data_IF_134226342189
#
_entry.id   IF_134226342189
#
_cell.length_a   1.000
_cell.length_b   1.000
_cell.length_c   1.000
_cell.angle_alpha   90.00
_cell.angle_beta   90.00
_cell.angle_gamma   90.00
#
_symmetry.space_group_name_H-M   'P 1'
#
loop_
_entity.id
_entity.type
_entity.pdbx_description
1 polymer ?
#
# COMPACT_ATOMS: atom_id res chain seq x y z
N UNK A 1 -12.74 6.88 -25.23
CA UNK A 1 -11.97 5.88 -25.18
C UNK A 1 -11.01 5.78 -23.95
N UNK A 2 -10.53 4.71 -22.95
CA UNK A 2 -10.04 5.25 -21.85
C UNK A 2 -8.36 5.58 -23.06
N UNK A 3 -7.75 6.29 -21.71
CA UNK A 3 -6.37 6.95 -22.67
C UNK A 3 -5.45 5.65 -22.39
N UNK A 4 -4.94 5.74 -23.75
CA UNK A 4 -3.73 4.73 -23.98
C UNK A 4 -2.44 5.41 -23.47
N UNK A 5 -1.45 4.41 -22.81
CA UNK A 5 -0.37 5.19 -21.72
C UNK A 5 0.96 4.37 -22.55
N UNK A 6 2.10 4.68 -22.56
CA UNK A 6 3.08 4.58 -22.91
C UNK A 6 3.93 4.36 -22.09
N UNK A 7 4.85 3.35 -20.89
CA UNK A 7 5.32 3.24 -20.04
C UNK A 7 6.82 2.44 -20.58
N UNK A 8 7.82 3.33 -20.27
CA UNK A 8 8.82 3.02 -20.93
C UNK A 8 9.76 2.88 -19.71
N UNK A 9 10.76 1.97 -19.35
CA UNK A 9 11.93 1.94 -18.63
C UNK A 9 13.09 1.89 -18.97
N UNK A 10 14.21 2.84 -18.41
CA UNK A 10 15.59 3.05 -18.56
C UNK A 10 15.92 2.01 -17.34
N UNK A 11 16.92 1.22 -17.61
CA UNK A 11 18.03 0.40 -16.37
C UNK A 11 19.43 1.18 -16.69
N UNK A 12 19.38 1.38 -14.69
CA UNK A 12 20.64 1.91 -14.67
C UNK A 12 21.27 0.91 -13.69
N UNK A 13 22.56 1.71 -13.28
CA UNK A 13 23.24 0.98 -12.29
C UNK A 13 23.88 1.75 -11.49
N UNK A 14 23.33 1.96 -9.98
CA UNK A 14 23.72 2.51 -9.11
C UNK A 14 25.48 2.95 -8.91
N UNK A 15 25.97 3.71 -8.51
CA UNK A 15 27.98 3.94 -8.44
C UNK A 15 27.96 3.16 -7.36
N UNK A 16 29.09 2.24 -7.40
CA UNK A 16 29.86 1.38 -6.09
C UNK A 16 30.49 2.83 -5.38
N UNK A 17 31.39 3.52 -6.33
CA UNK A 17 31.94 4.44 -5.51
C UNK A 17 31.87 5.93 -5.88
N UNK A 18 32.21 6.75 -4.86
CA UNK A 18 31.96 8.33 -5.18
C UNK A 18 30.43 8.95 -4.29
N UNK A 19 30.40 10.48 -4.04
CA UNK A 19 29.43 11.17 -3.55
C UNK A 19 27.89 10.37 -3.79
N UNK A 20 27.10 10.28 -2.67
CA UNK A 20 25.74 9.85 -3.35
C UNK A 20 25.41 10.78 -4.26
N UNK A 21 24.38 9.71 -5.66
CA UNK A 21 24.37 10.41 -6.92
C UNK A 21 22.84 11.66 -6.33
N UNK A 22 23.10 12.56 -6.26
CA UNK A 22 22.36 13.34 -7.26
C UNK A 22 20.91 12.97 -7.92
N UNK A 23 19.51 13.73 -7.63
CA UNK A 23 18.52 13.29 -8.36
C UNK A 23 18.85 12.59 -9.91
N UNK A 24 18.98 11.48 -10.37
CA UNK A 24 18.80 10.86 -11.70
C UNK A 24 18.27 11.24 -12.82
N UNK A 25 18.32 12.28 -13.47
CA UNK A 25 17.07 12.70 -14.49
C UNK A 25 17.23 12.08 -15.75
N UNK A 26 16.55 11.54 -16.82
CA UNK A 26 16.53 10.25 -18.11
C UNK A 26 15.29 11.00 -18.51
N UNK A 27 15.58 11.63 -20.20
CA UNK A 27 14.58 12.56 -20.44
C UNK A 27 14.75 10.85 -21.62
N UNK A 28 13.68 10.61 -21.95
CA UNK A 28 12.63 10.06 -22.93
C UNK A 28 12.28 10.57 -23.70
N UNK A 29 12.68 9.99 -25.35
CA UNK A 29 12.26 10.53 -26.64
C UNK A 29 11.54 9.40 -27.13
N UNK A 30 10.63 9.52 -28.23
CA UNK A 30 9.74 8.43 -28.93
C UNK A 30 9.04 9.14 -30.15
N UNK A 31 8.99 8.01 -30.82
CA UNK A 31 8.13 8.31 -32.41
C UNK A 31 7.44 6.95 -32.32
N UNK A 32 6.14 7.50 -32.90
CA UNK A 32 5.39 6.50 -33.48
C UNK A 32 5.87 5.78 -34.80
N UNK A 33 5.76 4.46 -34.88
CA UNK A 33 6.16 3.67 -36.12
C UNK A 33 4.75 3.68 -36.91
N UNK A 34 4.94 4.41 -38.04
CA UNK A 34 4.07 5.01 -39.33
C UNK A 34 4.67 4.64 -40.46
N UNK A 35 4.57 3.48 -40.93
CA UNK A 35 4.81 3.45 -42.50
C UNK A 35 4.07 4.09 -43.29
N UNK A 36 5.39 5.20 -43.59
CA UNK A 36 4.63 6.00 -44.85
C UNK A 36 4.23 7.19 -44.73
N UNK A 37 3.75 7.12 -43.81
CA UNK A 37 3.19 8.65 -43.14
C UNK A 37 3.86 9.76 -42.17
N UNK A 38 3.39 11.54 -42.49
CA UNK A 38 3.96 12.33 -41.89
C UNK A 38 4.14 12.03 -40.31
N UNK A 39 4.53 12.08 -39.29
CA UNK A 39 4.04 11.74 -37.66
C UNK A 39 3.00 13.31 -37.28
N UNK A 40 2.68 13.10 -36.94
CA UNK A 40 1.44 13.91 -36.23
C UNK A 40 2.25 14.45 -35.16
N UNK A 41 1.23 15.55 -34.14
CA UNK A 41 1.60 16.28 -32.93
C UNK A 41 1.74 14.99 -31.84
N UNK A 42 0.93 13.67 -32.02
CA UNK A 42 0.36 13.01 -30.77
C UNK A 42 1.38 11.83 -31.22
N UNK A 43 2.18 11.70 -32.05
CA UNK A 43 3.00 10.51 -32.73
C UNK A 43 4.56 10.89 -32.16
N UNK A 44 4.80 12.02 -31.67
CA UNK A 44 6.25 12.50 -30.55
C UNK A 44 5.95 12.94 -29.23
N UNK A 45 6.85 12.15 -28.69
CA UNK A 45 6.95 12.70 -26.78
C UNK A 45 8.35 12.70 -26.63
N UNK A 46 8.92 14.00 -26.22
CA UNK A 46 9.63 13.86 -24.98
C UNK A 46 9.15 14.51 -23.24
N UNK A 47 9.63 13.39 -22.57
CA UNK A 47 9.53 13.14 -20.88
C UNK A 47 10.29 12.81 -20.12
N UNK A 48 10.74 13.43 -19.43
CA UNK A 48 11.91 13.69 -18.26
C UNK A 48 10.96 12.75 -17.19
N UNK A 49 11.75 11.84 -16.64
CA UNK A 49 11.49 11.13 -15.31
C UNK A 49 12.64 10.95 -14.73
N UNK A 50 12.41 12.01 -13.52
CA UNK A 50 13.57 11.88 -12.12
C UNK A 50 13.42 10.74 -11.21
N UNK A 51 14.08 10.31 -10.58
CA UNK A 51 14.35 9.19 -9.37
C UNK A 51 15.34 10.25 -8.27
N UNK A 52 15.14 9.86 -7.40
CA UNK A 52 15.27 10.50 -5.87
C UNK A 52 16.52 9.86 -5.72
N UNK A 53 17.47 10.83 -5.07
CA UNK A 53 18.82 10.38 -4.49
C UNK A 53 18.66 8.84 -4.01
N UNK A 54 19.97 7.91 -4.73
CA UNK A 54 19.65 6.56 -4.72
C UNK A 54 20.71 6.24 -4.14
N UNK A 55 20.95 5.69 -2.91
CA UNK A 55 21.55 4.95 -2.60
C UNK A 55 22.85 4.62 -2.74
N UNK A 56 24.69 4.49 -2.43
CA UNK A 56 25.41 3.80 -3.14
C UNK A 56 25.26 2.02 -3.04
N UNK A 57 25.66 1.67 -3.84
CA UNK A 57 25.28 0.23 -3.79
C UNK A 57 23.90 -0.48 -3.48
N UNK A 58 22.76 0.28 -4.07
CA UNK A 58 21.72 -0.18 -3.93
C UNK A 58 21.66 -1.26 -5.48
N UNK A 59 22.50 -1.05 -6.43
CA UNK A 59 22.42 -2.22 -7.30
C UNK A 59 22.25 -1.51 -8.59
N UNK A 60 21.33 -2.67 -9.24
CA UNK A 60 20.40 -1.88 -10.66
C UNK A 60 19.04 -1.29 -10.00
N UNK A 61 18.93 -0.53 -10.93
CA UNK A 61 17.64 0.08 -10.86
C UNK A 61 17.27 0.30 -12.51
N UNK A 62 15.56 0.90 -12.15
CA UNK A 62 14.88 1.06 -13.38
C UNK A 62 13.79 2.42 -13.42
N UNK A 63 14.06 3.23 -14.06
CA UNK A 63 13.36 4.40 -14.11
C UNK A 63 12.56 4.22 -15.27
N UNK A 64 10.86 4.92 -14.91
CA UNK A 64 10.41 4.26 -15.69
C UNK A 64 8.83 6.22 -15.63
N UNK A 65 9.19 6.23 -17.34
CA UNK A 65 8.10 7.13 -17.71
C UNK A 65 7.22 6.65 -18.43
N UNK A 66 5.77 7.30 -17.82
CA UNK A 66 4.37 7.09 -18.32
C UNK A 66 3.84 8.31 -18.92
N UNK A 67 3.69 8.11 -20.26
CA UNK A 67 3.60 8.86 -21.26
C UNK A 67 2.04 8.66 -21.49
N UNK A 68 1.50 10.13 -21.26
CA UNK A 68 -0.05 9.87 -21.51
C UNK A 68 -0.19 11.17 -22.57
N UNK A 69 -1.68 10.87 -23.41
CA UNK A 69 -1.66 11.85 -24.39
C UNK A 69 -1.07 11.15 -26.24
N UNK A 70 -1.39 9.94 -25.82
CA UNK A 70 -0.30 9.09 -27.09
C UNK A 70 -1.35 8.50 -27.85
N UNK A 71 -1.05 8.93 -29.40
CA UNK A 71 -1.80 7.76 -30.64
C UNK A 71 -1.45 6.53 -30.03
N UNK A 72 -2.88 5.60 -30.22
CA UNK A 72 -2.00 3.92 -30.26
C UNK A 72 -1.43 3.29 -31.09
N UNK A 73 -0.40 2.77 -31.03
CA UNK A 73 0.35 1.72 -31.81
C UNK A 73 1.68 1.23 -31.06
N UNK A 74 2.72 1.02 -31.63
CA UNK A 74 4.09 0.90 -31.59
C UNK A 74 5.37 2.25 -32.03
N UNK A 75 5.57 2.02 -30.91
CA UNK A 75 6.87 3.74 -30.80
C UNK A 75 7.98 2.87 -30.16
N UNK A 76 8.98 4.23 -30.97
CA UNK A 76 10.45 3.65 -31.16
C UNK A 76 10.88 4.56 -29.92
N UNK A 77 11.40 4.11 -28.88
CA UNK A 77 11.49 5.13 -27.72
C UNK A 77 12.88 4.46 -27.39
N UNK A 78 13.58 6.08 -26.80
CA UNK A 78 15.23 6.32 -26.77
C UNK A 78 15.13 7.11 -25.02
N UNK A 79 15.95 6.28 -24.67
CA UNK A 79 15.90 7.41 -23.15
C UNK A 79 17.98 7.52 -22.88
N UNK A 80 17.70 8.46 -22.51
CA UNK A 80 19.26 9.28 -22.53
C UNK A 80 19.26 10.32 -20.99
N UNK A 81 20.28 10.07 -20.51
CA UNK A 81 20.60 11.11 -19.39
C UNK A 81 21.09 12.70 -19.66
N UNK A 82 20.28 13.41 -18.57
CA UNK A 82 20.31 14.58 -18.88
C UNK A 82 21.79 15.53 -18.40
N UNK A 83 22.23 15.16 -17.58
CA UNK A 83 23.42 15.85 -17.31
C UNK A 83 24.39 15.51 -17.56
N UNK A 84 25.06 14.63 -18.68
CA UNK A 84 26.30 14.68 -19.21
C UNK A 84 27.07 13.55 -17.97
N UNK A 85 26.88 13.71 -16.50
CA UNK A 85 27.62 12.60 -15.62
C UNK A 85 27.42 11.20 -16.02
N UNK A 86 28.27 10.92 -16.64
CA UNK A 86 28.24 9.43 -16.82
C UNK A 86 28.19 8.89 -15.47
N UNK A 87 27.26 7.62 -15.96
CA UNK A 87 26.60 6.81 -14.50
C UNK A 87 28.19 6.03 -15.15
N UNK A 88 28.81 5.12 -14.10
CA UNK A 88 29.86 4.39 -14.63
C UNK A 88 29.50 3.24 -15.54
N UNK A 89 28.48 3.00 -15.63
CA UNK A 89 28.45 1.66 -16.61
C UNK A 89 26.87 2.93 -17.47
N UNK A 90 27.38 2.98 -18.90
CA UNK A 90 27.00 3.13 -20.23
C UNK A 90 25.81 1.79 -20.58
N UNK A 91 24.71 2.09 -19.70
CA UNK A 91 23.38 0.95 -20.61
C UNK A 91 23.13 1.71 -22.13
N UNK A 92 23.93 1.21 -23.53
CA UNK A 92 23.28 1.94 -24.75
C UNK A 92 21.92 2.17 -24.51
N UNK A 93 21.61 3.32 -25.54
CA UNK A 93 20.23 4.04 -25.93
C UNK A 93 19.52 2.58 -26.10
N UNK A 94 18.80 2.11 -25.21
CA UNK A 94 17.80 1.02 -25.27
C UNK A 94 16.58 1.04 -26.36
N UNK A 95 16.91 1.32 -27.81
CA UNK A 95 15.53 1.43 -28.77
C UNK A 95 14.66 0.12 -28.78
N UNK A 96 13.67 0.61 -27.64
CA UNK A 96 12.51 -0.65 -27.40
C UNK A 96 11.58 -0.41 -28.34
N UNK A 97 11.22 -0.94 -28.98
CA UNK A 97 9.72 -1.17 -29.63
C UNK A 97 8.86 -1.18 -28.78
N UNK A 98 8.43 -0.16 -27.85
CA UNK A 98 7.07 -0.15 -26.87
C UNK A 98 6.22 -0.52 -27.94
N UNK A 99 4.46 -0.55 -27.29
CA UNK A 99 2.77 -0.78 -27.39
C UNK A 99 2.77 0.03 -26.49
N UNK A 100 1.59 0.69 -26.68
CA UNK A 100 0.91 1.56 -26.22
C UNK A 100 -0.11 0.81 -25.27
N UNK A 101 -0.55 0.57 -24.09
CA UNK A 101 -1.42 -0.39 -23.55
C UNK A 101 -2.59 0.52 -22.76
N UNK A 102 -3.70 0.03 -22.29
CA UNK A 102 -4.64 0.33 -21.47
C UNK A 102 -3.90 0.95 -20.04
N UNK A 103 -4.35 2.33 -19.54
CA UNK A 103 -3.70 2.90 -18.52
C UNK A 103 -3.23 2.01 -17.44
N UNK A 104 -4.34 1.79 -16.67
CA UNK A 104 -3.84 0.63 -15.93
C UNK A 104 -3.15 -0.32 -16.05
N UNK A 105 -2.77 -0.85 -16.62
CA UNK A 105 -1.40 -1.86 -17.32
C UNK A 105 -0.50 -1.26 -17.66
N UNK A 106 -0.55 0.17 -17.86
CA UNK A 106 0.93 0.95 -18.79
C UNK A 106 1.94 0.91 -16.95
N UNK A 107 2.59 0.19 -16.62
CA UNK A 107 3.76 -0.04 -14.92
C UNK A 107 4.83 -0.03 -15.99
N UNK A 108 5.61 0.31 -14.67
CA UNK A 108 7.21 -0.31 -14.92
C UNK A 108 7.52 -1.57 -14.23
N UNK A 109 8.63 -2.58 -14.22
CA UNK A 109 8.97 -3.10 -13.65
C UNK A 109 8.84 -3.68 -12.26
N UNK A 110 8.50 -4.84 -11.67
CA UNK A 110 8.34 -5.26 -10.88
C UNK A 110 6.93 -4.65 -9.63
N UNK A 111 5.92 -4.06 -10.60
CA UNK A 111 4.52 -4.32 -10.61
C UNK A 111 3.95 -5.40 -11.11
N UNK A 112 2.95 -5.39 -9.90
CA UNK A 112 1.21 -6.80 -10.05
C UNK A 112 0.48 -6.35 -9.90
N UNK A 113 -0.33 -5.55 -10.61
CA UNK A 113 -1.55 -4.62 -10.20
C UNK A 113 -2.88 -5.71 -9.63
N UNK A 114 -3.13 -7.04 -9.80
CA UNK A 114 -3.90 -7.90 -9.48
C UNK A 114 -3.71 -8.57 -8.27
N UNK A 115 -2.18 -8.39 -7.60
CA UNK A 115 -1.63 -8.90 -6.49
C UNK A 115 -2.62 -8.31 -5.33
N UNK A 116 -2.26 -7.02 -5.23
CA UNK A 116 -3.46 -6.32 -4.15
C UNK A 116 -4.77 -6.37 -3.96
N UNK A 117 -5.24 -6.71 -4.84
CA UNK A 117 -6.83 -7.15 -4.82
C UNK A 117 -7.14 -8.21 -4.75
N UNK A 118 -6.53 -8.85 -5.08
CA UNK A 118 -6.66 -10.33 -4.75
C UNK A 118 -5.82 -10.77 -3.41
N UNK A 119 -4.81 -10.35 -2.85
CA UNK A 119 -4.69 -10.80 -1.38
C UNK A 119 -5.43 -9.86 -0.56
N UNK A 120 -6.09 -8.80 -1.07
CA UNK A 120 -6.93 -7.67 0.06
C UNK A 120 -8.46 -8.94 0.24
N UNK A 121 -8.76 -9.76 -0.96
CA UNK A 121 -9.80 -10.54 -1.04
C UNK A 121 -9.95 -11.82 -0.43
N UNK A 122 -8.62 -12.21 -0.62
CA UNK A 122 -8.25 -13.64 0.34
C UNK A 122 -8.12 -13.01 1.61
N UNK A 123 -7.51 -11.84 2.90
CA UNK A 123 -7.02 -11.65 3.87
C UNK A 123 -8.73 -11.13 4.21
N UNK A 124 -9.73 -10.70 3.46
CA UNK A 124 -10.81 -10.18 3.61
C UNK A 124 -11.21 -11.65 4.42
N UNK A 125 -11.85 -12.49 3.23
CA UNK A 125 -12.37 -13.91 3.73
C UNK A 125 -11.95 -14.58 4.67
N UNK A 126 -10.76 -15.05 4.99
CA UNK A 126 -9.85 -15.43 6.07
C UNK A 126 -10.01 -14.50 7.14
N UNK A 127 -10.16 -13.56 7.12
CA UNK A 127 -10.38 -12.56 8.57
C UNK A 127 -12.13 -12.85 8.97
N UNK A 128 -12.87 -12.56 7.95
CA UNK A 128 -14.56 -12.86 8.34
C UNK A 128 -14.69 -14.00 8.83
N UNK A 129 -13.80 -15.44 8.32
CA UNK A 129 -14.13 -16.74 8.49
C UNK A 129 -13.83 -17.10 9.65
N UNK A 130 -12.13 -16.61 10.37
CA UNK A 130 -11.93 -16.45 11.84
C UNK A 130 -13.10 -15.66 12.73
N UNK A 131 -13.27 -14.60 12.52
CA UNK A 131 -14.44 -13.98 13.13
C UNK A 131 -15.41 -14.95 13.40
N UNK A 132 -15.83 -15.13 13.08
CA UNK A 132 -17.08 -15.98 12.81
C UNK A 132 -16.72 -17.49 13.55
N UNK A 133 -15.24 -17.92 13.06
CA UNK A 133 -15.16 -19.32 14.33
C UNK A 133 -15.13 -18.70 15.87
N UNK A 134 -14.55 -17.46 16.27
CA UNK A 134 -14.36 -16.64 17.46
C UNK A 134 -15.64 -16.17 18.57
N UNK A 135 -16.68 -15.92 17.16
CA UNK A 135 -17.58 -15.39 17.64
C UNK A 135 -18.27 -16.27 18.48
N UNK A 136 -18.57 -17.66 17.21
CA UNK A 136 -19.25 -19.19 17.85
C UNK A 136 -18.75 -19.73 18.73
N UNK A 137 -17.35 -19.32 19.09
CA UNK A 137 -16.69 -20.48 20.21
C UNK A 137 -16.80 -19.46 21.60
N UNK A 138 -17.42 -18.05 21.94
CA UNK A 138 -17.76 -17.29 22.83
C UNK A 138 -19.08 -17.18 22.66
N UNK A 139 -19.84 -18.51 21.82
CA UNK A 139 -21.65 -18.70 22.01
C UNK A 139 -22.62 -17.35 21.47
N UNK A 140 -21.37 -16.24 20.54
CA UNK A 140 -22.34 -15.09 19.90
C UNK A 140 -23.19 -16.23 18.23
N UNK A 141 -23.83 -15.22 18.12
CA UNK A 141 -24.12 -15.42 16.59
C UNK A 141 -23.17 -15.39 15.74
N UNK A 142 -22.75 -15.55 15.27
CA UNK A 142 -21.52 -15.52 14.14
C UNK A 142 -22.47 -15.55 12.58
N UNK A 143 -23.70 -15.99 12.43
CA UNK A 143 -24.03 -14.99 11.28
C UNK A 143 -24.39 -14.14 10.87
N UNK A 144 -25.01 -13.36 12.43
CA UNK A 144 -25.28 -12.30 12.50
C UNK A 144 -24.21 -11.12 12.18
N UNK A 145 -23.27 -11.52 13.32
CA UNK A 145 -21.86 -10.99 13.42
C UNK A 145 -21.25 -10.55 12.17
N UNK A 146 -21.42 -11.74 11.35
CA UNK A 146 -20.29 -11.80 9.59
C UNK A 146 -21.23 -11.00 8.96
N UNK A 147 -22.34 -10.97 8.87
CA UNK A 147 -23.46 -10.28 8.30
C UNK A 147 -23.19 -8.87 8.43
N UNK A 148 -23.26 -8.31 9.75
CA UNK A 148 -22.98 -7.15 9.83
C UNK A 148 -21.12 -6.74 9.54
N UNK A 149 -20.26 -7.17 9.61
CA UNK A 149 -18.78 -7.47 8.83
C UNK A 149 -18.83 -7.25 7.81
N UNK A 150 -19.67 -7.72 6.99
CA UNK A 150 -19.61 -7.60 5.67
C UNK A 150 -19.78 -6.53 5.41
N UNK A 151 -21.16 -5.73 5.84
CA UNK A 151 -22.02 -4.72 5.43
C UNK A 151 -21.18 -3.93 5.72
N UNK A 152 -20.40 -3.78 6.97
CA UNK A 152 -19.26 -2.60 7.61
C UNK A 152 -18.16 -2.70 6.26
N UNK A 153 -18.02 -3.66 5.82
CA UNK A 153 -16.36 -3.68 4.65
C UNK A 153 -17.16 -3.06 3.21
N UNK A 154 -18.18 -3.48 2.97
CA UNK A 154 -19.03 -2.70 1.66
C UNK A 154 -18.85 -1.43 1.89
N UNK A 155 -19.98 -1.32 2.99
CA UNK A 155 -20.38 0.52 3.09
C UNK A 155 -19.08 1.36 4.10
N UNK A 156 -18.12 0.70 4.40
CA UNK A 156 -16.55 1.52 5.08
C UNK A 156 -15.87 1.41 3.61
N UNK A 157 -15.90 1.12 2.34
CA UNK A 157 -14.93 1.28 1.29
C UNK A 157 -16.09 2.30 0.29
N UNK A 158 -17.51 2.17 0.29
CA UNK A 158 -18.35 3.65 0.03
C UNK A 158 -17.55 5.03 0.45
N UNK A 159 -17.88 4.34 2.22
CA UNK A 159 -17.01 5.79 3.02
C UNK A 159 -15.98 6.35 2.63
N UNK A 160 -15.10 5.62 2.40
CA UNK A 160 -13.47 5.74 1.97
C UNK A 160 -13.37 6.58 0.87
N UNK A 161 -14.41 6.08 -0.15
CA UNK A 161 -14.37 6.77 -1.64
C UNK A 161 -15.07 8.02 -1.60
N UNK A 162 -16.24 8.42 -0.46
CA UNK A 162 -17.00 9.53 -0.56
C UNK A 162 -15.64 10.59 0.26
N UNK A 163 -15.49 10.28 0.79
CA UNK A 163 -14.25 10.64 2.10
C UNK A 163 -13.33 11.69 0.85
N UNK A 164 -12.62 10.52 0.60
CA UNK A 164 -11.50 10.72 -0.88
C UNK A 164 -12.08 12.33 -1.43
N UNK A 165 -13.49 11.92 -2.32
CA UNK A 165 -13.99 12.70 -3.26
C UNK A 165 -14.37 14.28 -2.66
N UNK A 166 -14.65 13.91 -1.46
CA UNK A 166 -15.09 15.29 -0.13
C UNK A 166 -13.45 16.11 -0.34
N UNK A 167 -12.86 15.62 0.03
CA UNK A 167 -11.28 16.42 0.48
C UNK A 167 -10.50 16.49 -0.84
N UNK A 168 -11.26 15.83 -2.15
CA UNK A 168 -10.02 16.78 -3.59
C UNK A 168 -11.76 17.23 -4.31
N UNK A 169 -12.31 17.82 -3.59
CA UNK A 169 -13.51 18.28 -4.45
C UNK A 169 -14.14 17.87 -5.40
N UNK A 170 -13.58 16.44 -5.64
CA UNK A 170 -14.34 15.37 -6.75
C UNK A 170 -15.69 15.59 -6.80
N UNK A 171 -16.38 15.38 -8.14
CA UNK A 171 -17.44 14.96 -8.47
C UNK A 171 -18.18 13.59 -8.29
N UNK A 172 -19.22 13.58 -7.65
CA UNK A 172 -19.63 12.27 -7.21
C UNK A 172 -20.11 11.54 -8.11
N UNK A 173 -19.87 11.69 -9.47
CA UNK A 173 -20.05 11.19 -10.69
C UNK A 173 -18.24 10.20 -10.93
N UNK A 174 -17.74 10.86 -10.43
CA UNK A 174 -16.11 10.20 -10.89
C UNK A 174 -15.41 9.73 -9.41
N UNK A 175 -16.51 8.99 -8.59
CA UNK A 175 -16.19 8.26 -7.79
C UNK A 175 -15.64 7.11 -7.75
N UNK A 176 -15.70 6.61 -9.14
CA UNK A 176 -15.45 5.15 -9.51
C UNK A 176 -13.52 5.40 -10.13
N UNK A 177 -13.51 6.40 -10.11
CA UNK A 177 -12.15 6.63 -11.10
C UNK A 177 -11.28 7.18 -9.89
N UNK A 178 -11.85 7.22 -8.95
CA UNK A 178 -10.56 8.21 -7.54
C UNK A 178 -10.24 7.27 -6.59
N UNK A 179 -9.51 7.49 -5.88
CA UNK A 179 -8.70 6.77 -4.55
C UNK A 179 -10.03 6.84 -3.96
N UNK A 180 -9.02 6.16 -2.30
CA UNK A 180 -9.91 5.36 -1.20
C UNK A 180 -9.37 6.38 -0.01
N UNK A 181 -9.71 6.73 1.21
CA UNK A 181 -9.20 6.98 2.17
C UNK A 181 -9.31 6.27 3.22
N UNK A 182 -8.53 5.75 4.01
CA UNK A 182 -8.87 4.83 5.49
C UNK A 182 -9.58 5.38 6.26
N UNK A 183 -9.04 6.82 6.23
CA UNK A 183 -10.54 7.54 7.42
C UNK A 183 -11.58 7.21 6.85
N UNK A 184 -12.18 7.62 5.99
CA UNK A 184 -13.37 7.15 5.90
C UNK A 184 -14.32 5.87 5.73
N UNK A 185 -13.18 4.75 5.39
CA UNK A 185 -13.67 3.88 5.72
C UNK A 185 -13.64 2.97 6.89
N UNK A 186 -12.44 3.34 8.13
CA UNK A 186 -12.73 3.00 9.62
C UNK A 186 -13.83 3.23 10.09
N UNK A 187 -14.24 4.81 10.03
CA UNK A 187 -15.52 5.44 10.27
C UNK A 187 -16.76 4.94 10.26
N UNK A 188 -16.70 4.92 8.67
CA UNK A 188 -18.07 4.20 8.23
C UNK A 188 -18.51 2.52 8.49
N UNK A 189 -16.94 1.65 8.55
CA UNK A 189 -16.94 0.60 8.93
C UNK A 189 -17.02 0.36 10.76
N UNK A 190 -16.92 0.80 11.14
CA UNK A 190 -17.18 0.87 13.02
C UNK A 190 -18.77 1.38 13.06
N UNK A 191 -19.13 2.68 12.80
CA UNK A 191 -20.30 2.95 12.73
C UNK A 191 -21.52 1.71 12.25
N UNK A 192 -20.86 1.41 11.59
CA UNK A 192 -21.86 0.26 10.37
C UNK A 192 -21.71 -1.36 11.56
N UNK A 193 -20.72 -1.62 11.98
CA UNK A 193 -20.23 -2.63 13.05
C UNK A 193 -21.17 -2.76 14.36
N UNK A 194 -20.69 -1.05 15.00
CA UNK A 194 -21.37 -0.47 16.57
C UNK A 194 -22.99 -0.59 16.32
N UNK A 195 -23.40 0.14 15.16
CA UNK A 195 -24.81 0.54 14.90
C UNK A 195 -25.68 -1.29 14.56
N UNK A 196 -24.91 -1.89 14.20
CA UNK A 196 -25.42 -2.93 13.53
C UNK A 196 -25.25 -4.42 14.77
N UNK A 197 -24.52 -3.96 15.88
CA UNK A 197 -24.58 -4.73 16.82
C UNK A 197 -25.40 -5.05 17.43
N UNK A 198 -25.48 -3.39 18.06
CA UNK A 198 -26.84 -2.40 18.87
C UNK A 198 -27.73 -2.96 18.47
N UNK A 199 -28.15 -2.55 17.00
CA UNK A 199 -29.94 -3.36 16.66
C UNK A 199 -30.15 -4.82 17.27
N UNK A 200 -28.84 -5.92 16.74
CA UNK A 200 -29.00 -7.04 16.86
C UNK A 200 -28.98 -7.34 18.37
N UNK A 201 -28.87 -6.62 19.14
CA UNK A 201 -28.38 -7.01 20.80
C UNK A 201 -26.98 -7.93 20.46
N UNK A 202 -26.17 -7.50 19.80
CA UNK A 202 -24.83 -8.44 20.17
C UNK A 202 -24.15 -7.60 20.81
N UNK A 203 -23.22 -8.27 21.74
CA UNK A 203 -22.22 -7.21 22.50
C UNK A 203 -21.52 -7.05 21.75
N UNK A 204 -20.83 -5.59 21.47
CA UNK A 204 -20.06 -4.85 20.57
C UNK A 204 -18.49 -5.27 20.91
N UNK A 205 -18.64 -4.92 22.67
CA UNK A 205 -17.16 -5.34 22.93
C UNK A 205 -16.63 -6.62 22.91
N UNK A 206 -17.39 -7.75 23.05
CA UNK A 206 -17.36 -9.51 22.36
C UNK A 206 -16.78 -9.68 21.26
N UNK A 207 -17.49 -8.96 20.10
CA UNK A 207 -17.68 -8.23 18.82
C UNK A 207 -16.18 -8.00 18.15
N UNK A 208 -15.89 -6.99 19.10
CA UNK A 208 -14.62 -5.90 18.77
C UNK A 208 -13.25 -7.29 18.98
N UNK A 209 -13.76 -7.55 20.01
CA UNK A 209 -12.36 -8.16 20.96
C UNK A 209 -12.26 -9.71 19.76
N UNK A 210 -13.42 -10.29 19.24
CA UNK A 210 -13.13 -11.62 18.02
C UNK A 210 -12.76 -11.07 17.05
N UNK A 211 -12.98 -9.45 16.76
CA UNK A 211 -12.69 -9.08 15.31
C UNK A 211 -11.10 -8.72 15.48
N UNK A 212 -10.46 -8.38 16.74
CA UNK A 212 -8.83 -7.88 16.55
C UNK A 212 -8.28 -9.01 15.79
N UNK A 213 -8.22 -10.33 16.20
CA UNK A 213 -7.08 -11.30 15.76
C UNK A 213 -7.35 -12.16 14.07
N UNK A 214 -8.59 -11.57 13.72
CA UNK A 214 -9.10 -11.80 12.67
C UNK A 214 -8.66 -10.76 11.56
N UNK A 215 -9.27 -9.20 11.99
CA UNK A 215 -8.19 -8.58 10.98
C UNK A 215 -6.79 -8.23 11.04
N UNK A 216 -6.34 -8.38 12.18
CA UNK A 216 -4.58 -8.36 11.46
C UNK A 216 -4.08 -9.65 11.28
N UNK A 217 -5.13 -11.30 10.85
CA UNK A 217 -4.38 -12.22 10.25
C UNK A 217 -4.87 -11.46 8.39
N UNK A 218 -6.38 -11.07 8.26
CA UNK A 218 -6.56 -10.09 6.82
C UNK A 218 -5.49 -9.41 6.64
N UNK A 219 -4.89 -8.03 7.35
CA UNK A 219 -3.71 -7.57 6.77
C UNK A 219 -2.61 -8.26 6.80
N UNK A 220 -2.00 -8.91 7.41
CA UNK A 220 -0.87 -9.84 7.24
C UNK A 220 -0.77 -10.36 5.85
N UNK A 221 -1.82 -10.65 5.81
CA UNK A 221 -2.05 -11.33 4.42
C UNK A 221 -2.51 -10.44 2.50
N UNK A 222 -2.94 -9.46 2.87
CA UNK A 222 -3.32 -8.19 2.11
C UNK A 222 -2.06 -7.24 2.16
N UNK A 223 -1.08 -6.92 3.32
CA UNK A 223 -0.01 -5.98 3.22
C UNK A 223 1.21 -6.18 2.24
N UNK A 224 1.45 -7.65 1.90
CA UNK A 224 2.26 -7.94 0.94
C UNK A 224 1.76 -7.63 -0.42
N UNK A 225 0.44 -7.68 -0.77
CA UNK A 225 0.06 -6.88 -2.27
C UNK A 225 0.40 -5.46 -2.14
N UNK A 226 0.57 -4.70 -1.35
CA UNK A 226 0.91 -3.14 -1.41
C UNK A 226 2.36 -2.80 -1.82
N UNK A 227 3.02 -4.43 -1.43
CA UNK A 227 4.55 -4.10 -1.88
C UNK A 227 4.49 -4.92 -3.41
N UNK A 228 4.08 -5.60 -3.45
CA UNK A 228 3.66 -6.11 -4.84
C UNK A 228 2.90 -5.68 -6.33
N UNK A 229 2.10 -4.42 -5.69
CA UNK A 229 1.58 -3.34 -6.64
C UNK A 229 2.19 -2.02 -6.40
N UNK A 230 3.35 -1.45 -5.73
CA UNK A 230 4.32 -0.53 -5.47
C UNK A 230 3.37 0.46 -4.97
N UNK A 231 2.67 0.32 -3.97
CA UNK A 231 2.10 1.02 -3.04
C UNK A 231 2.88 1.41 -1.80
N UNK A 232 2.82 2.50 -1.32
CA UNK A 232 3.88 2.93 0.31
C UNK A 232 4.86 2.43 0.06
N UNK A 233 5.83 2.52 -0.69
CA UNK A 233 6.75 1.81 -0.85
C UNK A 233 8.33 2.57 0.00
N UNK A 234 8.87 1.78 0.72
CA UNK A 234 10.10 2.33 1.36
C UNK A 234 11.15 3.26 0.82
N UNK A 235 12.18 3.82 1.59
CA UNK A 235 12.82 4.44 0.43
C UNK A 235 13.93 3.61 0.47
N UNK A 236 14.54 3.95 -0.74
CA UNK A 236 15.62 3.27 -1.28
C UNK A 236 16.52 2.84 -0.61
N UNK A 237 17.74 1.82 -0.84
CA UNK A 237 18.46 1.32 0.86
C UNK A 237 19.17 0.62 -0.18
N UNK A 238 20.76 0.65 0.09
CA UNK A 238 21.90 -0.28 0.27
C UNK A 238 22.13 -1.78 0.93
N UNK A 239 21.12 -1.37 2.14
CA UNK A 239 21.13 -2.60 3.15
C UNK A 239 20.51 -3.86 2.67
N UNK A 240 21.57 -5.11 2.95
CA UNK A 240 21.02 -6.14 2.74
C UNK A 240 20.02 -6.81 3.24
N UNK A 241 19.28 -6.30 4.28
CA UNK A 241 17.88 -6.71 4.17
C UNK A 241 16.61 -5.71 2.93
N UNK A 242 17.16 -4.99 2.20
CA UNK A 242 16.61 -4.58 1.06
C UNK A 242 16.08 -5.15 0.23
N UNK A 243 14.56 -5.16 -0.17
CA UNK A 243 13.88 -5.94 -1.39
C UNK A 243 13.83 -5.33 -2.72
N UNK A 244 13.91 -5.52 -3.43
CA UNK A 244 13.69 -5.15 -5.16
C UNK A 244 11.89 -4.85 -5.13
N UNK A 245 11.63 -3.72 -4.95
CA UNK A 245 10.76 -3.34 -4.73
C UNK A 245 10.30 -1.34 -5.75
N UNK A 246 9.27 -1.79 -6.73
CA UNK A 246 8.62 -0.67 -7.72
C UNK A 246 8.48 0.59 -6.30
N UNK A 247 8.17 1.71 -7.05
CA UNK A 247 7.24 2.51 -6.35
C UNK A 247 5.69 3.19 -7.90
N UNK A 248 6.08 2.11 -9.28
CA UNK A 248 5.32 2.48 -10.35
C UNK A 248 6.22 3.54 -11.15
N UNK A 249 7.32 4.35 -10.30
CA UNK A 249 7.95 5.00 -10.76
C UNK A 249 9.42 4.76 -11.21
N UNK A 250 10.15 4.47 -9.71
CA UNK A 250 11.32 3.97 -10.09
C UNK A 250 11.36 2.58 -9.28
N UNK A 251 11.99 1.68 -9.84
CA UNK A 251 11.98 0.37 -9.31
C UNK A 251 13.75 0.08 -8.86
N UNK A 252 13.98 -0.15 -7.81
CA UNK A 252 14.65 -0.37 -6.81
C UNK A 252 15.03 -1.03 -5.52
N UNK A 253 16.45 -1.38 -4.76
CA UNK A 253 16.20 -2.01 -4.05
C UNK A 253 15.85 -0.83 -2.84
N UNK A 254 14.44 -1.51 -1.70
CA UNK A 254 13.87 -0.55 -0.60
C UNK A 254 14.28 -1.43 0.94
N UNK A 255 13.92 -0.42 1.54
CA UNK A 255 13.27 -1.47 2.73
C UNK A 255 11.95 -1.68 2.66
N UNK A 256 11.95 -2.74 2.68
CA UNK A 256 10.83 -3.91 3.06
C UNK A 256 9.44 -3.25 3.70
N UNK A 257 9.13 -1.95 4.02
CA UNK A 257 8.17 -1.59 4.90
C UNK A 257 6.87 -2.35 4.65
N UNK A 258 6.03 -2.59 3.57
CA UNK A 258 5.41 -3.40 3.65
C UNK A 258 4.96 -4.87 4.49
N UNK A 259 6.20 -5.37 3.78
CA UNK A 259 6.18 -6.74 4.39
C UNK A 259 7.12 -6.65 5.73
N UNK A 260 7.30 -5.35 6.04
CA UNK A 260 7.92 -5.39 7.76
C UNK A 260 6.47 -5.13 8.57
N UNK A 261 5.03 -4.05 8.17
CA UNK A 261 3.86 -4.33 8.39
C UNK A 261 2.75 -5.38 8.52
N UNK A 262 3.44 -6.70 7.27
CA UNK A 262 2.55 -7.66 7.41
C UNK A 262 3.06 -8.66 8.56
N UNK A 263 4.18 -9.12 8.63
CA UNK A 263 5.26 -9.52 10.25
C UNK A 263 4.84 -9.14 11.08
N UNK A 264 4.67 -7.80 11.48
CA UNK A 264 4.12 -7.62 12.77
C UNK A 264 2.58 -7.39 12.83
N UNK A 265 2.09 -7.19 11.79
CA UNK A 265 0.18 -7.62 12.09
C UNK A 265 0.18 -8.85 12.33
N UNK A 266 1.08 -10.18 11.23
CA UNK A 266 0.80 -11.76 12.09
C UNK A 266 1.94 -12.20 13.24
N UNK A 267 2.43 -10.89 13.87
CA UNK A 267 2.42 -11.33 15.59
C UNK A 267 1.51 -10.86 15.95
N UNK A 268 0.76 -9.69 15.98
CA UNK A 268 -0.14 -8.95 16.77
C UNK A 268 -1.64 -9.94 16.43
N UNK A 269 -1.76 -10.44 15.72
CA UNK A 269 -2.86 -11.49 15.42
C UNK A 269 -2.35 -12.77 16.00
N UNK A 270 -1.30 -13.36 15.84
CA UNK A 270 -0.76 -14.85 17.15
C UNK A 270 -0.52 -14.28 18.02
N UNK A 271 -0.21 -13.13 18.65
CA UNK A 271 -0.85 -12.73 19.80
C UNK A 271 -1.77 -12.73 21.07
N UNK A 272 -2.60 -11.83 19.62
CA UNK A 272 -3.85 -12.33 20.31
C UNK A 272 -5.11 -13.23 20.34
N UNK A 273 -4.39 -13.78 19.47
CA UNK A 273 -4.77 -15.21 19.20
C UNK A 273 -4.91 -15.85 20.12
N UNK A 274 -3.69 -16.06 20.89
CA UNK A 274 -3.13 -16.72 21.66
C UNK A 274 -3.97 -16.24 22.99
N UNK A 275 -3.72 -14.75 23.59
CA UNK A 275 -4.95 -14.13 24.45
C UNK A 275 -6.47 -14.84 24.35
N UNK A 276 -6.80 -14.68 23.02
CA UNK A 276 -7.96 -14.78 23.36
C UNK A 276 -8.57 -16.58 23.72
N UNK A 277 -7.41 -17.51 23.05
CA UNK A 277 -7.14 -19.02 24.07
C UNK A 277 -6.73 -18.88 25.42
N UNK A 278 -6.56 -18.35 25.76
CA UNK A 278 -5.53 -18.53 27.26
C UNK A 278 -6.41 -18.14 28.37
N UNK A 279 -7.45 -17.14 27.80
CA UNK A 279 -8.32 -16.26 29.00
C UNK A 279 -9.60 -16.55 28.73
N UNK A 280 -10.39 -17.44 29.76
CA UNK A 280 -11.63 -17.61 30.11
C UNK A 280 -12.76 -16.62 30.07
N UNK A 281 -12.42 -15.34 30.23
CA UNK A 281 -13.13 -14.23 30.63
C UNK A 281 -13.47 -13.20 29.51
N UNK A 282 -14.44 -12.90 28.85
CA UNK A 282 -14.24 -11.67 27.58
C UNK A 282 -13.81 -10.27 27.91
N UNK A 283 -12.69 -9.90 27.14
CA UNK A 283 -12.09 -8.87 27.75
C UNK A 283 -12.99 -7.73 27.20
N UNK A 284 -14.20 -7.48 27.33
CA UNK A 284 -15.03 -6.35 27.26
C UNK A 284 -14.39 -5.28 26.30
N UNK A 285 -13.92 -5.56 25.10
CA UNK A 285 -13.16 -4.93 24.38
C UNK A 285 -11.68 -4.48 24.25
N UNK A 286 -11.27 -4.97 25.57
CA UNK A 286 -9.95 -4.55 25.73
C UNK A 286 -8.61 -5.17 24.76
N UNK A 287 -9.09 -6.55 23.92
CA UNK A 287 -8.10 -6.96 23.65
C UNK A 287 -8.10 -6.50 22.04
N UNK A 288 -9.46 -5.99 21.91
CA UNK A 288 -9.17 -4.93 20.26
C UNK A 288 -8.41 -3.84 20.64
N UNK A 289 -8.56 -2.67 22.20
CA UNK A 289 -7.98 -1.89 22.20
C UNK A 289 -6.35 -1.63 22.04
N UNK A 290 -5.73 -3.08 22.60
CA UNK A 290 -4.55 -3.56 22.99
C UNK A 290 -3.47 -3.77 21.41
N UNK A 291 -4.35 -4.93 20.66
CA UNK A 291 -4.28 -4.80 19.25
C UNK A 291 -4.06 -3.66 18.14
N UNK A 292 -4.92 -2.26 18.44
CA UNK A 292 -4.97 -1.88 17.94
C UNK A 292 -3.96 -0.69 18.51
N UNK A 293 -3.86 -0.79 19.49
CA UNK A 293 -2.61 0.35 20.00
C UNK A 293 -1.02 -0.18 19.86
N UNK A 294 -0.95 -1.12 19.81
CA UNK A 294 0.60 -2.50 19.27
C UNK A 294 0.62 -2.18 18.11
N UNK A 295 -0.49 -1.81 16.90
CA UNK A 295 -0.39 -1.42 15.48
C UNK A 295 -0.09 -0.17 15.73
N UNK A 296 -0.39 0.11 15.93
CA UNK A 296 -0.40 2.40 16.15
C UNK A 296 1.05 2.62 16.27
N UNK A 297 1.26 1.76 17.34
CA UNK A 297 3.07 2.10 17.56
C UNK A 297 3.94 1.71 16.72
N UNK A 298 3.44 0.20 15.94
CA UNK A 298 4.03 -0.21 14.75
C UNK A 298 4.24 0.44 13.53
N UNK A 299 3.29 1.50 13.62
CA UNK A 299 2.99 2.23 12.42
C UNK A 299 3.69 3.32 11.87
N UNK A 300 3.98 3.92 13.24
CA UNK A 300 4.75 5.70 13.66
C UNK A 300 6.01 4.57 13.53
N UNK A 301 6.23 3.93 14.37
CA UNK A 301 8.14 3.58 13.86
C UNK A 301 7.84 3.08 11.96
N UNK A 302 7.19 2.63 11.62
CA UNK A 302 7.71 2.33 10.41
C UNK A 302 7.50 3.70 9.45
N UNK A 303 6.58 4.54 9.87
CA UNK A 303 6.96 6.19 9.28
C UNK A 303 8.08 6.66 8.71
N UNK A 304 9.43 6.40 10.04
CA UNK A 304 10.66 6.65 9.47
C UNK A 304 11.46 6.01 8.39
N UNK A 305 10.92 4.84 7.80
CA UNK A 305 11.36 4.18 7.04
C UNK A 305 10.76 4.87 5.59
N UNK A 306 9.71 5.26 5.62
CA UNK A 306 8.94 5.70 4.25
C UNK A 306 9.21 6.91 3.73
N UNK A 307 9.42 7.00 2.36
CA UNK A 307 10.21 7.90 1.38
C UNK A 307 9.17 9.79 2.12
N UNK A 308 8.47 9.21 2.74
CA UNK A 308 7.49 10.69 2.47
C UNK A 308 7.22 10.61 4.32
N UNK A 309 8.21 11.26 5.08
CA UNK A 309 8.06 11.57 6.69
C UNK A 309 7.06 12.97 6.73
N UNK A 310 6.16 12.78 7.21
CA UNK A 310 5.11 13.71 8.72
C UNK A 310 5.79 13.96 9.38
N UNK A 311 5.49 14.77 10.07
CA UNK A 311 5.98 15.47 11.25
C UNK A 311 6.55 15.14 12.63
N UNK A 312 7.82 15.49 12.93
CA UNK A 312 8.21 14.28 14.09
C UNK A 312 7.44 14.41 15.32
N UNK A 313 6.68 15.33 15.55
CA UNK A 313 6.06 15.75 16.88
C UNK A 313 4.60 14.48 16.97
N UNK A 314 4.06 14.59 16.25
CA UNK A 314 2.62 13.91 16.40
C UNK A 314 2.80 12.56 16.44
N UNK A 315 4.16 12.13 15.64
CA UNK A 315 4.47 10.46 15.99
C UNK A 315 4.89 10.06 16.99
N UNK A 316 5.52 11.26 18.19
CA UNK A 316 6.30 10.89 19.18
C UNK A 316 4.77 10.56 20.06
N UNK A 317 4.14 11.77 19.84
CA UNK A 317 2.98 11.75 20.73
C UNK A 317 2.18 10.81 20.90
N UNK A 318 1.35 10.35 19.73
CA UNK A 318 0.62 9.23 19.33
C UNK A 318 1.53 7.84 19.65
N UNK A 319 2.81 7.98 19.83
CA UNK A 319 3.44 6.67 20.37
C UNK A 319 3.16 6.46 22.01
N UNK A 320 3.44 7.99 22.85
CA UNK A 320 3.67 7.73 24.30
C UNK A 320 1.84 7.28 24.54
N UNK A 321 0.84 7.88 23.94
CA UNK A 321 -0.30 7.59 24.06
C UNK A 321 -0.71 6.34 24.06
N UNK A 322 -0.38 5.23 22.58
CA UNK A 322 -0.26 4.28 22.56
C UNK A 322 0.28 3.21 23.82
N UNK A 323 1.40 3.41 23.98
CA UNK A 323 1.67 2.87 25.08
C UNK A 323 1.19 3.13 26.55
N UNK A 324 0.75 4.46 26.78
CA UNK A 324 0.28 4.06 28.15
C UNK A 324 -0.71 3.59 28.19
N UNK A 325 -1.97 3.35 26.68
CA UNK A 325 -2.93 2.55 27.03
C UNK A 325 -2.84 1.54 26.49
N UNK A 326 -1.81 0.91 26.29
CA UNK A 326 -1.49 -0.58 26.37
C UNK A 326 -0.88 -1.35 27.76
N UNK A 327 0.01 -0.46 28.45
CA UNK A 327 -0.01 -0.17 29.65
C UNK A 327 -1.44 -0.45 30.61
N UNK A 328 -2.35 0.48 30.52
CA UNK A 328 -3.43 0.42 31.44
C UNK A 328 -4.19 -1.23 30.72
N UNK A 329 -3.97 -1.51 29.43
CA UNK A 329 -5.03 -2.87 29.14
C UNK A 329 -4.74 -3.78 29.95
N UNK A 330 -3.08 -4.02 29.82
CA UNK A 330 -2.53 -5.04 30.36
C UNK A 330 -2.52 -4.95 31.96
N UNK A 331 -2.69 -3.72 32.60
CA UNK A 331 -2.75 -4.17 34.17
C UNK A 331 -3.93 -4.46 34.46
N UNK A 332 -5.25 -3.92 33.29
CA UNK A 332 -6.12 -4.31 33.82
C UNK A 332 -6.48 -5.98 33.34
N UNK A 333 -5.64 -6.50 32.52
CA UNK A 333 -5.51 -7.89 32.18
C UNK A 333 -4.91 -8.73 33.63
N UNK A 334 -4.16 -8.89 34.37
CA UNK A 334 -4.09 -9.27 35.49
C UNK A 334 -5.18 -8.81 36.68
N UNK A 335 -5.78 -10.16 37.02
CA UNK A 335 -6.79 -10.41 38.33
C UNK A 335 -5.41 -9.80 39.76
N UNK A 336 -5.76 -9.09 40.20
CA UNK A 336 -5.71 -8.94 41.42
C UNK A 336 -6.15 -9.48 42.19
#
# INVERSE_FOLDING_TARGET
MDPQVLAASCWIEAPLDGNPVSDVSVRFTGTRYQPGGLPGELDRFEQVATAPAIPRGAGRLAITARVHHLSPGRWDVRASTLNGTALPTWVPPHNEHLRTQFGPFAYGPGVHLWAWPALIGIGAVVALALQALLVARGGGDAGVVVGISVLSCLLGFAGGKLWYALLHKRSLRTLHQGGACIQGFLLVAFAVLAGGAWLTGQDLAATLDATAPAVFVGMAIGRPGCFLTGCCAGRPTASRWGLWASDRRVAVRRVPVQLIEASAAALIAVASLAVTFAVSSPYRGGLFVATVAAYTIVRQWLFGFRSDPHTGVGRIATVVICLAVLAADILWLVPH
#
